data_IF_258623742500
#
_entry.id   IF_258623742500
#
_cell.length_a   1.000
_cell.length_b   1.000
_cell.length_c   1.000
_cell.angle_alpha   90.00
_cell.angle_beta   90.00
_cell.angle_gamma   90.00
#
_symmetry.space_group_name_H-M   'P 1'
#
loop_
_entity.id
_entity.type
_entity.pdbx_description
1 polymer ?
#
# COMPACT_ATOMS: atom_id res chain seq x y z
N UNK A 1 -4.75 -11.10 9.75
CA UNK A 1 -4.31 -9.31 9.64
C UNK A 1 -5.13 -8.99 10.37
N UNK A 2 -4.06 -7.40 11.23
CA UNK A 2 -4.48 -6.83 12.04
C UNK A 2 -4.26 -5.44 12.17
N UNK A 3 -3.31 -4.73 11.35
CA UNK A 3 -2.97 -3.56 11.37
C UNK A 3 -2.58 -3.32 9.85
N UNK A 4 -3.25 -2.21 9.44
CA UNK A 4 -2.80 -1.43 8.31
C UNK A 4 -2.17 -0.33 8.55
N UNK A 5 -1.32 -0.09 7.16
CA UNK A 5 -0.60 1.30 7.48
C UNK A 5 -0.53 1.31 5.63
N UNK A 6 -1.34 3.27 6.32
CA UNK A 6 -1.16 3.38 4.46
C UNK A 6 -0.32 4.89 4.77
N UNK A 7 0.55 5.04 3.30
CA UNK A 7 1.30 6.16 3.69
C UNK A 7 1.13 6.82 2.31
N UNK A 8 0.49 8.28 2.27
CA UNK A 8 -0.02 8.37 1.31
C UNK A 8 -0.11 10.79 1.88
N UNK A 9 0.23 11.36 0.77
CA UNK A 9 0.26 13.21 0.79
C UNK A 9 -1.26 13.59 1.35
N UNK A 10 -2.03 12.66 0.21
CA UNK A 10 -3.44 13.50 -0.07
C UNK A 10 -4.69 12.64 0.90
N UNK A 11 -4.99 13.74 1.84
CA UNK A 11 -5.94 13.59 3.19
C UNK A 11 -7.12 13.30 2.71
N UNK A 12 -7.87 13.20 1.48
CA UNK A 12 -8.98 13.14 0.80
C UNK A 12 -8.60 11.72 0.35
N UNK A 13 -7.48 11.01 0.10
CA UNK A 13 -7.43 9.68 -0.09
C UNK A 13 -7.26 9.04 0.81
N UNK A 14 -6.74 9.39 2.10
CA UNK A 14 -6.78 8.92 3.47
C UNK A 14 -7.89 8.35 4.30
N UNK A 15 -8.85 9.57 3.88
CA UNK A 15 -10.00 9.39 4.31
C UNK A 15 -10.71 8.39 3.70
N UNK A 16 -11.29 8.10 2.44
CA UNK A 16 -11.62 6.95 2.09
C UNK A 16 -11.34 5.96 2.24
N UNK A 17 -9.81 5.71 2.18
CA UNK A 17 -9.01 4.44 2.51
C UNK A 17 -10.15 3.95 3.70
N UNK A 18 -9.34 5.52 4.67
CA UNK A 18 -9.89 4.56 6.61
C UNK A 18 -11.73 4.54 6.36
N UNK A 19 -12.57 5.04 5.46
CA UNK A 19 -13.99 4.34 5.32
C UNK A 19 -14.52 3.58 4.66
N UNK A 20 -13.39 3.19 3.59
CA UNK A 20 -13.68 2.29 3.05
C UNK A 20 -13.60 0.97 3.75
N UNK A 21 -11.77 0.85 4.32
CA UNK A 21 -11.42 -0.16 5.36
C UNK A 21 -12.51 -0.47 6.97
N UNK A 22 -13.42 0.56 7.27
CA UNK A 22 -14.27 0.53 8.46
C UNK A 22 -15.25 -0.39 7.96
N UNK A 23 -15.27 -0.17 6.73
CA UNK A 23 -17.03 -0.67 6.35
C UNK A 23 -16.68 -2.31 6.13
N UNK A 24 -15.52 -2.61 5.51
CA UNK A 24 -15.34 -4.20 5.01
C UNK A 24 -14.47 -5.09 5.97
N UNK A 25 -14.06 -4.14 7.28
CA UNK A 25 -13.13 -4.89 8.17
C UNK A 25 -12.72 -3.70 9.57
N UNK A 26 -14.44 -3.90 9.86
CA UNK A 26 -14.10 -2.84 11.40
C UNK A 26 -13.33 -3.27 12.73
N UNK A 27 -12.24 -4.52 12.90
CA UNK A 27 -11.74 -5.31 13.69
C UNK A 27 -10.26 -4.53 13.66
N UNK A 28 -9.86 -4.43 11.96
CA UNK A 28 -8.51 -4.20 11.56
C UNK A 28 -8.03 -2.61 11.91
N UNK A 29 -7.18 -2.52 12.77
CA UNK A 29 -6.47 -1.02 12.70
C UNK A 29 -5.84 -0.21 12.17
N UNK A 30 -6.49 1.30 12.05
CA UNK A 30 -5.82 1.62 10.44
C UNK A 30 -4.34 2.69 11.25
N UNK A 31 -3.43 3.21 10.65
CA UNK A 31 -2.65 4.03 10.80
C UNK A 31 -2.50 4.61 9.41
N UNK A 32 -1.50 6.17 9.46
CA UNK A 32 -1.51 6.39 8.01
C UNK A 32 -0.23 7.50 8.37
N UNK A 33 0.52 8.04 7.44
CA UNK A 33 1.35 8.67 7.60
C UNK A 33 1.27 9.62 6.34
N UNK A 34 1.41 11.00 6.58
CA UNK A 34 1.15 12.04 5.51
C UNK A 34 2.87 12.28 4.59
N UNK A 35 3.92 11.57 5.23
CA UNK A 35 5.55 12.00 5.08
C UNK A 35 6.09 10.57 5.15
N UNK A 36 6.57 10.38 3.85
CA UNK A 36 7.20 9.11 3.33
C UNK A 36 8.69 9.05 4.40
N UNK A 37 9.24 9.68 4.45
CA UNK A 37 10.55 9.83 5.98
C UNK A 37 10.63 9.54 6.57
N UNK A 38 9.26 10.29 7.13
CA UNK A 38 8.37 9.95 8.64
C UNK A 38 8.27 8.29 9.03
N UNK A 39 7.32 8.17 7.98
CA UNK A 39 7.14 6.74 8.14
C UNK A 39 8.16 5.60 8.19
N UNK A 40 8.93 5.65 7.38
CA UNK A 40 9.93 4.85 7.34
C UNK A 40 10.92 4.86 8.76
N UNK A 41 11.30 6.37 9.40
CA UNK A 41 12.02 6.61 10.11
C UNK A 41 10.92 5.68 11.73
N UNK A 42 10.14 6.41 11.65
CA UNK A 42 8.77 5.63 12.62
C UNK A 42 9.01 4.36 12.54
N UNK A 43 8.37 3.51 11.73
CA UNK A 43 8.39 2.24 11.59
C UNK A 43 9.78 1.57 12.15
N UNK A 44 10.71 2.06 11.40
CA UNK A 44 12.04 1.56 11.48
C UNK A 44 12.71 1.76 13.34
N UNK A 45 12.24 2.53 13.86
CA UNK A 45 12.44 2.82 15.69
C UNK A 45 11.42 2.00 15.90
N UNK A 46 10.31 1.58 16.24
CA UNK A 46 9.09 1.48 16.34
C UNK A 46 9.77 0.01 17.02
N UNK A 47 9.19 -0.28 18.25
CA UNK A 47 9.54 -1.60 19.35
C UNK A 47 8.32 -2.31 19.67
N UNK A 48 6.98 -1.72 18.94
CA UNK A 48 5.98 -2.91 19.43
C UNK A 48 5.92 -3.42 17.89
N UNK A 49 4.41 -3.41 18.12
CA UNK A 49 3.84 -4.03 16.57
C UNK A 49 3.92 -3.15 15.64
N UNK A 50 4.54 -4.16 14.19
CA UNK A 50 4.82 -3.52 13.41
C UNK A 50 3.31 -4.05 12.34
N UNK A 51 3.33 -3.12 11.35
CA UNK A 51 1.97 -3.17 10.46
C UNK A 51 1.82 -4.56 9.81
N UNK A 52 0.87 -5.20 9.51
CA UNK A 52 0.96 -6.55 8.71
C UNK A 52 0.85 -6.16 7.40
N UNK A 53 0.33 -4.96 6.79
CA UNK A 53 0.20 -4.41 5.32
C UNK A 53 0.55 -3.36 5.45
N UNK A 54 1.21 -2.98 4.36
CA UNK A 54 1.30 -0.89 4.02
C UNK A 54 0.68 -1.13 2.65
N UNK A 55 0.82 0.50 2.41
CA UNK A 55 -0.19 0.70 1.21
C UNK A 55 0.95 2.36 0.89
N UNK A 56 1.55 2.53 -0.19
CA UNK A 56 2.70 3.68 -0.52
C UNK A 56 1.92 3.65 -1.65
N UNK A 57 1.82 5.69 -1.48
CA UNK A 57 1.50 6.13 -2.84
C UNK A 57 2.85 6.42 -3.56
N UNK A 58 3.39 6.51 -4.84
CA UNK A 58 4.28 6.64 -5.32
C UNK A 58 4.65 8.20 -5.57
N UNK A 59 3.46 8.83 -5.74
CA UNK A 59 3.30 10.33 -5.46
C UNK A 59 3.67 11.16 -4.53
N UNK A 60 4.49 11.57 -3.95
CA UNK A 60 4.69 12.62 -2.85
C UNK A 60 5.96 12.90 -2.47
N UNK A 61 6.15 14.08 -2.94
CA UNK A 61 6.93 15.12 -3.69
C UNK A 61 7.42 15.12 -1.64
N UNK A 62 8.83 15.53 -0.90
CA UNK A 62 10.43 15.68 -2.07
C UNK A 62 10.10 14.13 -1.87
N UNK A 63 9.73 13.14 -1.62
CA UNK A 63 10.04 11.64 -1.48
C UNK A 63 9.05 11.35 -2.23
N UNK A 64 9.90 9.93 -3.42
CA UNK A 64 8.61 9.66 -4.23
C UNK A 64 8.50 8.27 -3.10
N UNK A 65 7.65 7.37 -3.42
CA UNK A 65 6.61 6.30 -2.94
C UNK A 65 8.09 5.26 -3.20
N UNK A 66 8.47 5.17 -4.73
CA UNK A 66 9.58 4.74 -4.69
C UNK A 66 10.95 4.43 -4.01
N UNK A 67 10.81 5.69 -3.64
CA UNK A 67 12.64 5.49 -2.46
C UNK A 67 12.19 5.05 -1.33
N UNK A 68 10.81 5.34 -0.61
CA UNK A 68 10.35 4.70 0.30
C UNK A 68 10.69 3.28 0.75
N UNK A 69 9.97 2.78 -0.84
CA UNK A 69 10.11 1.09 -0.80
C UNK A 69 11.34 0.47 -1.09
N UNK A 70 12.70 1.01 -1.54
CA UNK A 70 13.75 1.18 -1.45
C UNK A 70 14.02 1.01 -0.08
N UNK A 71 13.97 1.99 0.88
CA UNK A 71 14.19 2.23 2.17
C UNK A 71 13.87 0.94 2.95
N UNK A 72 12.67 0.94 2.88
CA UNK A 72 12.01 -0.49 3.50
C UNK A 72 12.60 -1.70 3.06
N UNK A 73 13.01 -1.96 1.93
CA UNK A 73 13.77 -3.20 1.45
C UNK A 73 14.98 -3.17 2.02
N UNK A 74 15.39 -2.19 2.49
CA UNK A 74 16.78 -2.42 2.58
C UNK A 74 16.43 -2.23 4.68
N UNK A 75 16.03 -2.21 5.05
CA UNK A 75 15.81 -1.90 6.69
C UNK A 75 15.79 -3.36 7.56
N UNK A 76 16.65 -4.18 7.92
CA UNK A 76 16.22 -5.16 8.52
C UNK A 76 15.20 -5.41 9.41
N UNK A 77 14.60 -4.38 10.01
CA UNK A 77 12.99 -4.68 10.35
C UNK A 77 12.27 -4.68 9.77
N UNK A 78 12.60 -4.14 8.53
CA UNK A 78 11.26 -3.92 7.67
C UNK A 78 11.01 -4.67 6.10
N UNK A 79 11.95 -5.34 5.78
CA UNK A 79 12.08 -6.10 4.50
C UNK A 79 11.40 -6.42 4.33
N UNK A 80 10.96 -7.44 5.20
CA UNK A 80 9.93 -8.33 4.78
C UNK A 80 8.41 -8.22 5.08
N UNK A 81 8.28 -6.75 4.94
CA UNK A 81 6.81 -6.33 5.64
C UNK A 81 6.35 -5.88 3.78
N UNK A 82 5.06 -6.69 3.72
CA UNK A 82 4.75 -6.66 2.33
C UNK A 82 3.92 -5.11 2.11
N UNK A 83 3.95 -5.06 1.04
CA UNK A 83 3.97 -3.57 0.58
C UNK A 83 2.64 -3.03 -0.78
N UNK A 84 2.17 -3.06 -0.81
CA UNK A 84 1.56 -2.94 -1.76
C UNK A 84 1.38 -1.12 -2.68
N UNK A 85 1.65 -0.61 -3.52
CA UNK A 85 1.59 0.63 -4.27
C UNK A 85 0.71 0.79 -4.32
N UNK A 86 -0.39 2.05 -3.72
CA UNK A 86 -1.48 2.61 -3.98
C UNK A 86 -1.46 3.49 -4.68
N UNK A 87 -1.54 4.03 -5.69
CA UNK A 87 -1.52 5.90 -6.74
C UNK A 87 -2.52 5.62 -7.76
N UNK A 88 -2.55 6.98 -8.19
CA UNK A 88 -3.36 7.51 -9.38
C UNK A 88 -2.40 6.98 -10.53
N UNK A 89 -1.17 6.79 -10.60
CA UNK A 89 -0.23 6.88 -11.58
C UNK A 89 -0.27 5.23 -11.77
N UNK A 90 -0.28 5.06 -13.24
CA UNK A 90 0.31 3.41 -13.94
C UNK A 90 0.94 3.49 -14.77
N UNK A 91 2.19 4.35 -14.68
CA UNK A 91 2.56 4.01 -15.79
C UNK A 91 3.47 2.50 -15.43
N UNK A 92 3.97 1.52 -16.99
CA UNK A 92 4.62 0.69 -16.33
C UNK A 92 5.52 0.77 -16.48
N UNK A 93 6.58 1.79 -16.55
CA UNK A 93 7.81 1.89 -15.81
C UNK A 93 7.89 2.36 -14.44
N UNK A 94 6.93 2.62 -13.60
CA UNK A 94 6.98 2.67 -12.33
C UNK A 94 6.01 1.37 -11.96
N UNK A 95 5.55 0.63 -12.24
CA UNK A 95 5.02 -0.69 -11.31
C UNK A 95 5.84 -1.71 -12.38
N UNK A 96 6.87 -1.56 -13.12
CA UNK A 96 7.95 -2.59 -13.11
C UNK A 96 9.26 -2.32 -12.62
N UNK A 97 9.18 -0.92 -11.80
CA UNK A 97 10.15 -0.72 -10.72
C UNK A 97 9.72 -1.53 -9.13
N UNK A 98 8.56 -1.10 -9.30
CA UNK A 98 8.33 -1.45 -7.62
C UNK A 98 8.33 -2.77 -7.61
N UNK A 99 7.96 -3.78 -8.92
CA UNK A 99 8.26 -5.09 -8.75
C UNK A 99 9.09 -5.35 -8.57
N UNK A 100 10.31 -4.83 -9.28
CA UNK A 100 11.92 -5.28 -9.13
C UNK A 100 12.46 -4.40 -7.77
N UNK A 101 11.59 -3.90 -7.01
CA UNK A 101 11.99 -3.41 -5.58
C UNK A 101 11.35 -4.23 -4.57
N UNK A 102 10.59 -5.14 -5.00
CA UNK A 102 9.61 -6.28 -4.16
C UNK A 102 8.51 -6.00 -3.89
N UNK A 103 7.69 -5.13 -4.02
CA UNK A 103 6.17 -4.50 -4.09
C UNK A 103 5.93 -5.75 -3.97
N UNK A 104 5.04 -6.15 -3.01
CA UNK A 104 3.41 -7.05 -2.89
C UNK A 104 2.53 -6.96 -3.93
N UNK A 105 2.02 -6.11 -4.49
CA UNK A 105 1.29 -5.83 -5.77
C UNK A 105 1.10 -3.96 -5.84
N UNK A 106 0.36 -4.43 -6.70
CA UNK A 106 0.04 -2.63 -7.63
C UNK A 106 -0.74 -2.11 -7.40
N UNK A 107 -1.81 -1.21 -7.16
CA UNK A 107 -3.21 -0.91 -7.29
C UNK A 107 -3.36 0.70 -7.53
N UNK A 108 -4.22 0.95 -8.93
CA UNK A 108 -4.26 2.02 -9.47
C UNK A 108 -5.56 2.55 -8.38
N UNK A 109 -5.03 3.70 -7.94
CA UNK A 109 -6.60 4.42 -6.84
C UNK A 109 -7.44 4.56 -8.05
N UNK A 110 -8.93 3.79 -7.25
CA UNK A 110 -10.23 3.55 -8.08
C UNK A 110 -10.88 4.59 -7.89
N UNK A 111 -11.81 5.30 -8.82
CA UNK A 111 -12.52 6.83 -8.63
C UNK A 111 -13.54 6.17 -7.96
N UNK A 112 -14.05 5.45 -7.74
CA UNK A 112 -14.96 4.51 -6.95
C UNK A 112 -14.82 3.61 -5.43
N UNK A 113 -16.17 4.28 -4.76
CA UNK A 113 -16.52 3.82 -3.57
C UNK A 113 -16.15 2.53 -3.30
N UNK A 114 -17.12 1.83 -3.89
CA UNK A 114 -17.25 0.68 -4.13
C UNK A 114 -16.09 -0.30 -4.54
N UNK A 115 -15.80 0.30 -5.54
CA UNK A 115 -14.42 -0.32 -5.64
C UNK A 115 -13.51 -0.61 -4.92
N UNK A 116 -12.85 0.50 -5.02
CA UNK A 116 -12.23 0.53 -3.56
C UNK A 116 -12.26 -0.45 -2.50
N UNK A 117 -13.53 -0.63 -1.67
CA UNK A 117 -14.25 -1.42 -0.74
C UNK A 117 -13.88 -2.62 -1.26
N UNK A 118 -14.22 -3.13 -2.87
CA UNK A 118 -13.94 -4.71 -3.21
C UNK A 118 -12.55 -4.85 -3.34
N UNK A 119 -11.82 -3.63 -3.89
CA UNK A 119 -10.52 -3.91 -3.67
C UNK A 119 -9.92 -4.36 -2.12
N UNK A 120 -9.91 -4.14 -1.31
CA UNK A 120 -9.95 -4.01 0.05
C UNK A 120 -10.42 -5.87 0.52
N UNK A 121 -11.34 -5.56 0.49
CA UNK A 121 -11.99 -7.00 0.36
C UNK A 121 -10.96 -7.79 -0.16
N UNK A 122 -10.48 -7.97 -1.32
CA UNK A 122 -9.49 -9.01 -1.97
C UNK A 122 -8.44 -9.36 -1.76
N UNK A 123 -7.95 -8.21 -1.39
CA UNK A 123 -6.46 -8.06 -0.64
C UNK A 123 -6.24 -8.68 0.94
N UNK A 124 -7.45 -8.10 1.38
CA UNK A 124 -8.08 -9.11 2.89
C UNK A 124 -7.63 -10.48 2.83
N UNK A 125 -8.74 -10.96 1.80
CA UNK A 125 -9.14 -12.70 1.48
C UNK A 125 -7.73 -13.49 1.01
N UNK A 126 -6.64 -12.62 0.37
CA UNK A 126 -5.50 -13.35 -0.47
C UNK A 126 -4.44 -13.46 0.15
N UNK A 127 -3.74 -14.22 0.24
CA UNK A 127 -2.64 -14.73 0.96
C UNK A 127 -1.44 -13.79 0.44
N UNK A 128 -0.64 -13.35 0.61
CA UNK A 128 0.36 -12.28 0.72
C UNK A 128 1.13 -12.51 -1.01
N UNK A 129 1.70 -14.30 -0.58
CA UNK A 129 2.21 -14.13 -1.76
C UNK A 129 1.48 -14.50 -3.58
N UNK A 130 0.29 -14.22 -3.18
CA UNK A 130 -0.45 -14.52 -4.13
C UNK A 130 -1.43 -12.60 -4.41
N UNK A 131 -0.80 -12.19 -3.98
CA UNK A 131 -1.78 -11.00 -4.14
C UNK A 131 -1.14 -9.87 -5.46
N UNK A 132 0.02 -9.89 -6.04
CA UNK A 132 0.05 -9.64 -7.05
C UNK A 132 -0.20 -10.40 -8.22
N UNK A 133 -0.73 -11.22 -8.17
CA UNK A 133 -1.64 -12.38 -9.59
C UNK A 133 -3.12 -11.79 -9.43
N UNK A 134 -3.42 -11.61 -7.87
CA UNK A 134 -4.83 -11.42 -7.80
C UNK A 134 -5.31 -9.67 -7.87
N UNK A 135 -4.24 -9.02 -7.61
CA UNK A 135 -4.49 -7.77 -8.05
C UNK A 135 -4.99 -7.67 -9.66
N UNK A 136 -3.49 -8.13 -10.20
CA UNK A 136 -3.40 -8.05 -12.03
C UNK A 136 -4.86 -8.29 -12.18
N UNK A 137 -5.66 -9.92 -12.35
CA UNK A 137 -7.15 -10.04 -12.40
C UNK A 137 -7.89 -9.00 -11.45
N UNK A 138 -7.99 -8.17 -11.03
CA UNK A 138 -9.21 -7.25 -10.48
C UNK A 138 -8.94 -6.21 -11.72
N UNK A 139 -7.93 -5.55 -11.81
CA UNK A 139 -7.78 -4.46 -12.46
C UNK A 139 -8.39 -4.75 -13.60
N UNK A 140 -8.43 -5.49 -14.27
CA UNK A 140 -8.42 -6.28 -15.79
C UNK A 140 -8.13 -5.17 -16.69
N UNK A 141 -7.17 -3.97 -16.44
CA UNK A 141 -6.91 -3.59 -17.44
C UNK A 141 -5.35 -4.16 -17.73
N UNK A 142 -5.08 -4.90 -16.75
CA UNK A 142 -3.66 -5.33 -16.99
C UNK A 142 -3.47 -6.42 -18.22
N UNK A 143 -4.38 -6.22 -18.55
CA UNK A 143 -4.24 -7.09 -20.31
C UNK A 143 -3.63 -6.14 -20.60
N UNK A 144 -3.75 -4.95 -20.95
CA UNK A 144 -2.94 -4.01 -21.52
C UNK A 144 -2.10 -3.37 -21.26
#
# INVERSE_FOLDING_TARGET
MQNIFLIDDDMDDIELFRDALEEVAPSISFQYSNDGSEAVRNLSERQDALPDLIFLDISMPPVSGLQCLASFKKDQQLKNLPVIMYTTSSQNREIRTAQELGASGFVTKPNDFKMLKRILTLILETPVDQLSEALRHLSGHASS
#
